data_IF_452143247402
#
_entry.id   IF_452143247402
#
_cell.length_a   1.000
_cell.length_b   1.000
_cell.length_c   1.000
_cell.angle_alpha   90.00
_cell.angle_beta   90.00
_cell.angle_gamma   90.00
#
_symmetry.space_group_name_H-M   'P 1'
#
loop_
_entity.id
_entity.type
_entity.pdbx_description
1 polymer ?
#
# COMPACT_ATOMS: atom_id res chain seq x y z
N UNK A 1 -63.30 -3.39 -11.72
CA UNK A 1 -61.78 -2.53 -11.25
C UNK A 1 -60.69 -3.81 -10.82
N UNK A 2 -59.25 -4.11 -11.56
CA UNK A 2 -58.64 -4.62 -11.26
C UNK A 2 -57.49 -4.26 -11.68
N UNK A 3 -56.10 -3.27 -10.34
CA UNK A 3 -55.80 -3.09 -11.28
C UNK A 3 -54.26 -4.38 -10.96
N UNK A 4 -53.82 -4.92 -12.35
CA UNK A 4 -52.49 -5.38 -12.85
C UNK A 4 -51.40 -4.54 -12.05
N UNK A 5 -51.00 -4.73 -11.38
CA UNK A 5 -49.35 -4.13 -10.64
C UNK A 5 -47.93 -5.30 -11.29
N UNK A 6 -47.66 -4.75 -12.72
CA UNK A 6 -46.53 -5.34 -13.11
C UNK A 6 -45.73 -5.71 -12.37
N UNK A 7 -44.90 -6.51 -12.32
CA UNK A 7 -43.91 -6.84 -11.46
C UNK A 7 -42.56 -7.09 -12.40
N UNK A 8 -42.04 -5.42 -12.56
CA UNK A 8 -40.81 -5.16 -12.70
C UNK A 8 -39.45 -6.47 -12.32
N UNK A 9 -39.10 -7.25 -13.27
CA UNK A 9 -37.67 -7.93 -12.86
C UNK A 9 -36.33 -6.78 -12.62
N UNK A 10 -36.76 -7.37 -11.01
CA UNK A 10 -35.67 -6.37 -10.42
C UNK A 10 -34.31 -6.59 -11.24
N UNK A 11 -33.63 -6.56 -11.75
CA UNK A 11 -32.56 -6.65 -12.05
C UNK A 11 -31.24 -6.38 -11.16
N UNK A 12 -30.79 -7.46 -10.97
CA UNK A 12 -29.31 -7.45 -9.97
C UNK A 12 -28.44 -6.42 -10.33
N UNK A 13 -28.84 -5.37 -9.46
CA UNK A 13 -28.15 -4.61 -9.58
C UNK A 13 -26.97 -4.90 -8.31
N UNK A 14 -26.05 -4.95 -9.20
CA UNK A 14 -24.63 -5.42 -8.61
C UNK A 14 -24.25 -4.08 -7.59
N UNK A 15 -24.40 -3.86 -6.39
CA UNK A 15 -24.16 -2.98 -5.60
C UNK A 15 -22.52 -2.40 -5.52
N UNK A 16 -21.83 -1.65 -6.22
CA UNK A 16 -20.66 -1.63 -5.64
C UNK A 16 -20.46 -0.52 -4.79
N UNK A 17 -21.16 -0.91 -3.85
CA UNK A 17 -21.12 -0.18 -2.39
C UNK A 17 -20.78 -1.28 -1.21
N UNK A 18 -19.35 -1.94 -1.70
CA UNK A 18 -18.97 -2.62 -1.06
C UNK A 18 -18.02 -2.72 -1.38
N UNK A 19 -17.01 -2.11 -2.37
CA UNK A 19 -15.82 -1.76 -2.16
C UNK A 19 -14.70 -2.65 -1.34
N UNK A 20 -13.71 -2.89 -0.72
CA UNK A 20 -12.95 -3.55 0.30
C UNK A 20 -12.61 -2.29 0.61
N UNK A 21 -13.10 -1.81 2.30
CA UNK A 21 -12.52 -0.68 2.84
C UNK A 21 -10.96 -0.69 3.61
N UNK A 22 -10.25 -0.70 2.87
CA UNK A 22 -9.01 -0.56 3.36
C UNK A 22 -8.14 -1.80 2.50
N UNK A 23 -7.01 -1.15 1.42
CA UNK A 23 -6.04 -1.17 0.84
C UNK A 23 -5.03 -1.09 1.68
N UNK A 24 -4.03 -2.00 2.45
CA UNK A 24 -3.01 -1.85 3.46
C UNK A 24 -2.33 -2.80 2.73
N UNK A 25 -0.97 -2.03 3.44
CA UNK A 25 0.43 -2.76 3.26
C UNK A 25 0.45 -3.80 3.92
N UNK A 26 0.50 -5.38 3.91
CA UNK A 26 0.28 -5.99 4.01
C UNK A 26 1.57 -7.30 4.69
N UNK A 27 2.84 -6.56 3.93
CA UNK A 27 4.12 -6.44 5.02
C UNK A 27 5.17 -5.16 4.40
N UNK A 28 5.88 -4.82 5.24
CA UNK A 28 6.12 -4.82 6.68
C UNK A 28 5.16 -4.93 7.38
N UNK A 29 4.80 -5.62 8.28
CA UNK A 29 4.50 -5.40 9.91
C UNK A 29 5.27 -4.79 10.73
N UNK A 30 4.44 -4.33 12.10
CA UNK A 30 4.93 -3.92 13.19
C UNK A 30 5.83 -5.07 13.56
N UNK A 31 6.10 -5.95 13.00
CA UNK A 31 6.79 -6.87 14.24
C UNK A 31 8.05 -7.58 12.77
N UNK A 32 8.15 -6.73 11.64
CA UNK A 32 8.94 -7.24 10.82
C UNK A 32 10.58 -7.03 11.02
N UNK A 33 11.79 -7.37 11.02
CA UNK A 33 12.89 -6.67 10.69
C UNK A 33 13.60 -6.83 9.61
N UNK A 34 13.70 -5.56 9.22
CA UNK A 34 14.55 -5.64 7.72
C UNK A 34 16.36 -5.71 8.39
N UNK A 35 16.87 -6.47 7.89
CA UNK A 35 18.45 -6.32 7.74
C UNK A 35 19.07 -6.08 6.58
N UNK A 36 20.25 -4.92 7.32
CA UNK A 36 21.01 -3.93 6.50
C UNK A 36 21.77 -4.68 5.63
N UNK A 37 22.23 -4.36 4.45
CA UNK A 37 23.00 -5.34 3.60
C UNK A 37 21.75 -6.72 2.86
N UNK A 38 20.90 -6.75 3.45
CA UNK A 38 20.06 -8.08 3.15
C UNK A 38 19.14 -7.41 1.86
N UNK A 39 18.28 -8.49 1.33
CA UNK A 39 17.13 -8.01 0.34
C UNK A 39 15.33 -7.97 1.68
N UNK A 40 14.82 -7.06 0.87
CA UNK A 40 13.58 -7.28 1.52
C UNK A 40 11.91 -7.04 0.85
N UNK A 41 10.59 -7.40 1.05
CA UNK A 41 9.99 -7.35 -0.03
C UNK A 41 8.49 -6.39 0.79
N UNK A 42 8.22 -5.63 -0.27
CA UNK A 42 7.19 -4.96 0.27
C UNK A 42 5.71 -5.62 -0.22
N UNK A 43 4.64 -5.93 0.23
CA UNK A 43 3.40 -6.77 -0.11
C UNK A 43 2.06 -5.32 0.20
N UNK A 44 1.50 -5.52 -0.84
CA UNK A 44 0.12 -4.52 -0.67
C UNK A 44 -1.04 -5.25 -1.36
N UNK A 45 -2.31 -4.72 -0.82
CA UNK A 45 -3.73 -4.98 -0.94
C UNK A 45 -4.04 -4.33 -2.72
N UNK A 46 -3.94 -4.93 -3.94
CA UNK A 46 -3.87 -3.56 -5.07
C UNK A 46 -5.11 -2.67 -5.09
N UNK A 47 -4.69 -1.51 -4.33
CA UNK A 47 -6.42 -0.87 -4.51
C UNK A 47 -6.79 -0.18 -6.12
N UNK A 48 -8.04 -0.62 -6.00
CA UNK A 48 -8.64 -0.47 -7.47
C UNK A 48 -9.16 0.66 -8.39
N UNK A 49 -8.92 1.83 -7.90
CA UNK A 49 -9.13 2.88 -8.62
C UNK A 49 -8.14 4.00 -8.37
N UNK A 50 -7.70 4.30 -9.89
CA UNK A 50 -6.90 5.94 -10.21
C UNK A 50 -5.30 5.34 -9.73
N UNK A 51 -5.01 4.11 -9.09
CA UNK A 51 -3.76 4.17 -9.38
C UNK A 51 -2.96 3.16 -9.87
N UNK A 52 -2.69 3.36 -11.82
CA UNK A 52 -1.98 1.62 -12.28
C UNK A 52 -0.79 1.98 -12.02
N UNK A 53 -0.35 2.99 -11.84
CA UNK A 53 1.56 3.51 -11.34
C UNK A 53 1.57 3.58 -9.86
N UNK A 54 2.85 2.97 -8.99
CA UNK A 54 2.76 4.05 -7.76
C UNK A 54 4.55 4.26 -7.74
N UNK A 55 4.60 5.16 -6.36
CA UNK A 55 5.68 5.18 -5.76
C UNK A 55 5.83 4.86 -4.67
N UNK A 56 7.05 4.30 -4.36
CA UNK A 56 7.18 3.73 -3.29
C UNK A 56 9.00 4.18 -2.27
N UNK A 57 7.66 4.57 -1.27
CA UNK A 57 9.61 5.36 -0.14
C UNK A 57 9.51 4.44 1.09
N UNK A 58 10.78 4.52 1.58
CA UNK A 58 10.96 4.22 3.39
C UNK A 58 10.97 5.39 4.10
N UNK A 59 10.51 5.59 5.01
CA UNK A 59 9.61 6.58 5.73
C UNK A 59 10.66 6.44 7.00
N UNK A 60 10.63 7.35 7.66
CA UNK A 60 12.00 7.19 9.08
C UNK A 60 10.46 8.60 10.00
N UNK A 61 10.21 8.03 11.01
CA UNK A 61 9.16 8.94 11.79
C UNK A 61 9.85 9.96 12.63
N UNK A 62 10.81 9.47 13.12
CA UNK A 62 11.58 10.69 14.21
C UNK A 62 12.22 11.86 13.50
N UNK A 63 13.22 11.02 12.19
CA UNK A 63 13.85 12.30 11.76
C UNK A 63 13.45 12.77 10.15
N UNK A 64 11.88 12.18 10.43
CA UNK A 64 11.27 13.14 9.27
C UNK A 64 12.37 12.75 7.38
N UNK A 65 13.20 11.84 7.81
CA UNK A 65 14.14 11.32 6.86
C UNK A 65 12.69 10.30 5.69
N UNK A 66 13.34 10.55 4.31
CA UNK A 66 12.96 9.31 3.73
C UNK A 66 14.13 8.80 2.49
N UNK A 67 13.89 7.13 2.01
CA UNK A 67 14.42 6.83 0.81
C UNK A 67 13.54 6.67 -0.38
N UNK A 68 13.71 7.18 -1.28
CA UNK A 68 12.38 6.97 -2.33
C UNK A 68 13.72 5.40 -2.93
N UNK A 69 12.45 4.48 -2.75
CA UNK A 69 13.12 3.24 -3.03
C UNK A 69 12.43 2.79 -4.68
N UNK A 70 11.46 3.19 -4.87
CA UNK A 70 10.78 3.20 -6.15
C UNK A 70 10.24 5.00 -6.57
N UNK A 71 10.22 5.03 -7.78
CA UNK A 71 9.68 6.29 -8.64
C UNK A 71 8.41 6.10 -9.47
N UNK A 72 8.73 5.10 -9.96
CA UNK A 72 7.35 4.48 -11.22
C UNK A 72 7.37 2.84 -11.02
N UNK A 73 6.30 2.32 -10.46
CA UNK A 73 6.35 0.58 -10.66
C UNK A 73 4.69 0.52 -10.67
N UNK A 74 4.66 -0.62 -11.86
CA UNK A 74 3.34 -1.19 -11.56
C UNK A 74 2.67 -1.54 -10.51
N UNK A 75 1.08 -1.04 -9.80
CA UNK A 75 0.52 -1.30 -8.72
C UNK A 75 -0.09 -2.81 -8.83
N UNK A 76 1.20 -3.61 -8.79
CA UNK A 76 0.65 -5.28 -9.08
C UNK A 76 1.08 -5.83 -6.98
N UNK A 77 1.12 -4.84 -6.89
CA UNK A 77 0.66 -5.62 -5.10
C UNK A 77 2.14 -6.06 -4.27
N UNK A 78 3.17 -6.09 -5.16
CA UNK A 78 4.44 -6.47 -4.79
C UNK A 78 5.91 -5.71 -4.94
N UNK A 79 6.88 -5.03 -4.07
CA UNK A 79 7.81 -4.58 -4.47
C UNK A 79 8.98 -5.77 -4.13
N UNK A 80 10.04 -5.97 -4.58
CA UNK A 80 11.39 -6.36 -3.77
C UNK A 80 12.52 -5.41 -3.42
N UNK A 81 12.77 -4.97 -2.52
CA UNK A 81 14.05 -4.02 -2.39
C UNK A 81 15.19 -4.70 -2.15
N UNK A 82 15.87 -4.32 -3.37
CA UNK A 82 17.00 -5.67 -3.26
C UNK A 82 18.47 -5.46 -2.60
N UNK A 83 18.02 -4.41 -1.77
CA UNK A 83 19.66 -4.08 -0.55
C UNK A 83 19.02 -3.16 0.31
N UNK A 84 18.66 -3.14 1.35
CA UNK A 84 18.30 -2.27 2.50
C UNK A 84 19.28 -1.53 2.95
N UNK A 85 20.09 -0.50 2.80
CA UNK A 85 21.33 0.41 2.48
C UNK A 85 22.13 0.20 4.05
N UNK A 86 23.25 -0.02 4.09
CA UNK A 86 23.96 -0.22 5.24
C UNK A 86 24.17 1.40 6.46
N UNK A 87 23.97 2.18 5.39
CA UNK A 87 23.93 3.93 6.14
C UNK A 87 22.60 4.48 6.71
N UNK A 88 21.14 3.39 7.06
CA UNK A 88 20.46 3.44 7.49
C UNK A 88 20.28 3.20 8.91
N UNK A 89 19.98 3.91 9.59
CA UNK A 89 20.25 4.22 11.38
C UNK A 89 19.24 3.09 11.81
N UNK A 90 19.82 2.82 12.57
CA UNK A 90 18.99 1.47 13.53
C UNK A 90 17.80 1.76 14.01
N UNK A 91 16.64 1.18 13.65
CA UNK A 91 15.33 2.05 14.72
C UNK A 91 13.89 1.05 14.41
N UNK A 92 13.37 1.32 14.93
CA UNK A 92 11.63 0.29 15.24
C UNK A 92 10.47 1.20 14.72
N UNK A 93 11.15 2.95 13.95
CA UNK A 93 9.83 3.82 13.67
C UNK A 93 10.20 4.20 12.04
N UNK A 94 10.66 3.13 11.51
CA UNK A 94 10.40 3.15 9.86
C UNK A 94 8.99 2.39 9.13
N UNK A 95 8.40 3.23 8.11
CA UNK A 95 7.76 2.77 8.21
C UNK A 95 7.50 2.90 6.22
N UNK A 96 6.44 1.90 5.48
CA UNK A 96 6.43 2.01 4.03
C UNK A 96 5.38 2.81 3.55
N UNK A 97 5.52 3.79 2.87
CA UNK A 97 4.72 4.71 2.39
C UNK A 97 4.54 4.76 0.77
N UNK A 98 3.26 3.89 0.04
CA UNK A 98 2.60 3.91 -1.55
C UNK A 98 2.21 4.87 -1.52
N UNK A 99 2.72 5.83 -2.97
CA UNK A 99 1.95 6.96 -3.21
C UNK A 99 1.37 6.13 -4.40
N UNK A 100 0.16 6.63 -5.09
CA UNK A 100 -0.43 6.90 -6.47
C UNK A 100 0.59 7.59 -7.33
N UNK A 101 0.88 7.47 -8.64
CA UNK A 101 2.07 7.81 -9.18
C UNK A 101 1.69 9.58 -9.66
N UNK A 102 0.26 9.42 -10.17
CA UNK A 102 -0.70 10.81 -10.66
C UNK A 102 -1.13 11.19 -9.80
N UNK A 103 -1.58 11.11 -8.62
CA UNK A 103 -2.22 11.86 -7.59
C UNK A 103 -1.41 11.78 -5.90
N UNK A 104 -0.71 12.43 -5.78
CA UNK A 104 0.38 12.38 -4.70
C UNK A 104 0.07 12.74 -3.39
N UNK A 105 -1.31 12.98 -3.10
CA UNK A 105 -2.63 13.12 -2.18
C UNK A 105 -3.16 11.41 -1.77
N UNK A 106 -3.21 10.85 -2.55
CA UNK A 106 -3.71 9.69 -2.69
C UNK A 106 -2.09 8.77 -1.98
N UNK A 107 -2.01 8.52 -0.63
CA UNK A 107 -1.00 7.20 -0.20
C UNK A 107 -1.65 6.23 0.73
N UNK A 108 -0.99 5.43 0.74
CA UNK A 108 -1.45 4.05 1.68
C UNK A 108 0.46 4.00 3.15
N UNK A 109 0.80 3.82 4.36
CA UNK A 109 1.38 4.08 5.21
C UNK A 109 1.15 2.76 5.65
N UNK A 110 2.31 2.02 6.14
CA UNK A 110 2.49 0.73 6.85
C UNK A 110 2.40 1.08 8.36
N UNK A 111 2.55 0.39 9.48
CA UNK A 111 3.13 0.32 10.65
C UNK A 111 4.84 0.40 10.33
N UNK A 112 5.00 1.55 11.54
CA UNK A 112 6.16 1.08 12.08
C UNK A 112 6.79 -0.36 12.23
N UNK A 113 8.42 -0.55 11.76
CA UNK A 113 9.25 -1.49 11.76
C UNK A 113 10.51 -1.28 12.38
N UNK A 114 11.17 -2.40 12.42
CA UNK A 114 12.55 -2.11 12.93
C UNK A 114 13.24 -2.35 11.75
N UNK A 115 14.69 -1.63 11.50
CA UNK A 115 16.00 -1.92 10.86
C UNK A 115 16.80 -2.20 11.70
N UNK A 116 17.85 -3.42 11.73
CA UNK A 116 18.35 -3.77 11.93
C UNK A 116 19.71 -4.27 11.54
N UNK A 117 21.03 -4.82 12.08
CA UNK A 117 22.31 -5.38 11.76
C UNK A 117 22.34 -6.75 11.06
#
# INVERSE_FOLDING_TARGET
MAVTETMSPKLLQFDLSSKPTVAGITAPTAQSTWMRGQSASVHWDVWAIGAEKVKIYLMQKSSRAYTKMEDCTDNTGCFDYRKVPWGLVMNSDYFIRIVAHDDDLHFIDSDCFEISV
#
